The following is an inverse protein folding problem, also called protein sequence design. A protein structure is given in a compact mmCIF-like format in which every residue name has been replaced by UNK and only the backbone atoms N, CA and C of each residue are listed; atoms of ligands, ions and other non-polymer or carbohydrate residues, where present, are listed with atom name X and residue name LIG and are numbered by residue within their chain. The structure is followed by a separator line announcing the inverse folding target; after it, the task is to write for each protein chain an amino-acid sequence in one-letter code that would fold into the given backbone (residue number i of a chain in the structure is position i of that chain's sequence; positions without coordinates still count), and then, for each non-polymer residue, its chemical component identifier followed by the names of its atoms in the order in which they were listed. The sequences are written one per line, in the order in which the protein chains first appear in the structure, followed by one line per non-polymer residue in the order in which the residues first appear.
data_IF_187851556959
#
_entry.id   IF_187851556959
#
_cell.length_a   1.000
_cell.length_b   1.000
_cell.length_c   1.000
_cell.angle_alpha   90.00
_cell.angle_beta   90.00
_cell.angle_gamma   90.00
#
_symmetry.space_group_name_H-M   'P 1'
#
loop_
_entity.id
_entity.type
_entity.pdbx_description
1 polymer ?
#
# COMPACT_ATOMS: atom_id res chain seq x y z
N UNK A 1 16.58 21.58 17.24
CA UNK A 1 16.20 20.18 18.02
C UNK A 1 17.17 20.48 19.34
N UNK A 2 18.78 20.23 19.32
CA UNK A 2 19.24 20.08 20.38
C UNK A 2 19.30 18.93 20.94
N UNK A 3 20.25 18.56 21.86
CA UNK A 3 20.85 17.32 22.38
C UNK A 3 19.12 16.47 22.92
N UNK A 4 18.38 17.48 23.62
CA UNK A 4 17.67 16.51 23.97
C UNK A 4 15.94 16.62 23.13
N UNK A 5 16.04 17.12 22.08
CA UNK A 5 14.93 17.55 20.67
C UNK A 5 15.66 15.64 19.75
N UNK A 6 17.12 15.99 19.70
CA UNK A 6 17.22 14.39 18.71
C UNK A 6 17.02 13.53 19.85
N UNK A 7 17.43 13.55 20.94
CA UNK A 7 16.65 12.34 21.68
C UNK A 7 15.44 12.46 21.71
N UNK A 8 14.35 13.03 21.71
CA UNK A 8 13.14 12.63 21.85
C UNK A 8 12.51 12.02 20.06
N UNK A 9 13.17 12.59 19.03
CA UNK A 9 12.95 12.64 17.68
C UNK A 9 13.41 10.85 17.90
N UNK A 10 14.44 10.42 18.18
CA UNK A 10 14.86 8.93 18.39
C UNK A 10 13.74 8.08 18.95
N UNK A 11 13.66 8.57 19.85
CA UNK A 11 12.56 7.77 21.00
C UNK A 11 11.14 7.79 20.46
N UNK A 12 10.74 8.67 19.71
CA UNK A 12 9.11 9.01 19.05
C UNK A 12 9.51 7.99 17.56
N UNK A 13 10.46 7.89 17.06
CA UNK A 13 10.60 7.35 15.52
C UNK A 13 10.40 5.85 16.25
N UNK A 14 11.24 5.28 17.59
CA UNK A 14 10.68 3.75 17.81
C UNK A 14 9.52 3.39 18.40
N UNK A 15 8.54 4.48 18.82
CA UNK A 15 7.24 4.34 19.73
C UNK A 15 6.78 4.19 18.47
N UNK A 16 6.60 5.07 16.96
CA UNK A 16 5.85 4.95 16.68
C UNK A 16 5.92 3.66 15.70
N UNK A 17 7.12 3.34 15.47
CA UNK A 17 7.06 2.01 14.53
C UNK A 17 6.83 0.93 15.57
N UNK A 18 6.86 0.57 16.83
CA UNK A 18 6.36 -0.39 17.44
C UNK A 18 4.87 -0.40 17.71
N UNK A 19 4.32 0.88 17.87
CA UNK A 19 3.02 1.45 17.61
C UNK A 19 2.18 0.61 16.40
N UNK A 20 3.04 0.90 14.96
CA UNK A 20 2.47 0.07 13.82
C UNK A 20 2.19 -1.04 13.74
N UNK A 21 3.51 -1.48 13.91
CA UNK A 21 4.00 -2.94 14.29
C UNK A 21 2.97 -3.80 15.15
N UNK A 22 2.68 -3.46 15.92
CA UNK A 22 1.88 -3.74 17.02
C UNK A 22 0.02 -4.13 16.49
N UNK A 23 0.14 -2.77 15.80
CA UNK A 23 -1.59 -2.63 15.39
C UNK A 23 -1.96 -3.77 14.07
N UNK A 24 -0.60 -4.11 13.46
CA UNK A 24 -0.61 -4.74 12.26
C UNK A 24 -0.19 -5.87 12.46
N UNK A 25 0.27 -6.79 13.55
CA UNK A 25 1.19 -8.10 13.44
C UNK A 25 0.00 -9.04 13.27
N UNK A 26 -1.64 -8.98 13.94
CA UNK A 26 -2.52 -9.93 13.77
C UNK A 26 -3.58 -10.35 12.60
N UNK A 27 -2.73 -9.19 11.67
CA UNK A 27 -3.07 -9.30 10.08
C UNK A 27 -2.16 -9.80 9.34
N UNK A 28 -0.77 -8.92 9.55
CA UNK A 28 0.26 -8.92 9.07
C UNK A 28 1.33 -9.72 9.64
N UNK A 29 1.92 -10.63 9.69
CA UNK A 29 2.86 -11.00 10.87
C UNK A 29 4.12 -10.03 10.48
N UNK A 30 4.55 -9.45 11.74
CA UNK A 30 5.98 -8.91 11.81
C UNK A 30 6.93 -9.95 11.72
N UNK A 31 7.89 -9.84 10.83
CA UNK A 31 8.91 -11.05 10.29
C UNK A 31 10.11 -11.06 11.15
N UNK A 32 10.20 -9.84 11.96
CA UNK A 32 11.82 -10.05 12.53
C UNK A 32 11.41 -8.90 13.93
N UNK A 33 11.61 -9.26 14.98
CA UNK A 33 11.59 -8.81 16.44
C UNK A 33 13.14 -9.05 17.60
N UNK A 34 13.76 -7.95 17.84
CA UNK A 34 14.35 -8.11 18.73
C UNK A 34 13.90 -9.05 20.23
N UNK A 35 15.03 -9.54 20.56
CA UNK A 35 15.35 -10.18 21.96
C UNK A 35 13.88 -10.42 23.11
N UNK A 36 13.38 -9.18 23.00
CA UNK A 36 12.20 -8.85 24.10
C UNK A 36 10.78 -8.24 23.36
N UNK A 37 10.87 -8.70 21.74
CA UNK A 37 9.70 -8.78 20.88
C UNK A 37 9.44 -7.16 20.77
N UNK A 38 10.43 -6.20 21.00
CA UNK A 38 10.55 -4.93 20.26
C UNK A 38 11.38 -4.98 19.23
N UNK A 39 10.64 -3.65 18.27
CA UNK A 39 11.41 -3.41 16.61
C UNK A 39 12.33 -2.30 17.02
N UNK A 40 12.92 -1.67 16.02
CA UNK A 40 13.84 -0.22 16.31
C UNK A 40 12.71 0.56 15.49
N UNK A 41 13.18 1.60 14.58
CA UNK A 41 12.62 2.83 13.71
C UNK A 41 11.51 2.00 12.91
N UNK A 42 11.65 0.89 12.27
CA UNK A 42 10.82 0.20 11.23
C UNK A 42 10.42 -1.25 11.61
N UNK A 43 9.31 -1.82 11.09
CA UNK A 43 8.55 -2.92 11.08
C UNK A 43 9.17 -3.78 9.28
N UNK A 44 9.24 -4.95 9.57
CA UNK A 44 9.10 -5.76 8.19
C UNK A 44 7.92 -6.82 8.25
N UNK A 45 6.75 -6.53 7.65
CA UNK A 45 5.44 -7.87 7.43
C UNK A 45 5.87 -8.40 6.39
N UNK A 46 5.01 -9.45 6.42
CA UNK A 46 5.17 -10.81 5.61
C UNK A 46 3.77 -10.98 4.86
N UNK A 47 4.10 -11.22 3.74
CA UNK A 47 3.34 -11.18 2.38
C UNK A 47 3.08 -12.49 1.56
N UNK A 48 4.38 -13.04 1.83
CA UNK A 48 4.68 -14.33 1.39
C UNK A 48 3.79 -15.43 1.50
N UNK A 49 3.26 -15.50 2.67
CA UNK A 49 2.39 -16.69 2.68
C UNK A 49 0.94 -16.05 1.68
N UNK A 50 0.34 -15.08 2.34
CA UNK A 50 -0.61 -14.78 1.54
C UNK A 50 -0.40 -14.50 0.16
N UNK A 51 0.46 -14.19 -1.09
CA UNK A 51 1.08 -14.56 -2.03
C UNK A 51 1.02 -16.13 -2.30
N UNK A 52 1.93 -17.03 -1.35
CA UNK A 52 1.36 -18.22 -2.04
C UNK A 52 0.11 -18.72 -1.93
N UNK A 53 -0.88 -18.61 -0.76
CA UNK A 53 -2.08 -19.56 -0.71
C UNK A 53 -3.15 -18.55 -1.55
N UNK A 54 -2.78 -17.61 -1.57
CA UNK A 54 -4.40 -16.63 -2.19
C UNK A 54 -3.62 -15.63 -3.70
N UNK A 55 -2.45 -15.49 -4.31
CA UNK A 55 -2.18 -14.86 -5.88
C UNK A 55 -2.15 -13.19 -5.37
N UNK A 56 -2.43 -13.12 -3.90
CA UNK A 56 -2.28 -11.59 -3.78
C UNK A 56 -0.68 -11.31 -3.93
N UNK A 57 -0.16 -10.19 -4.32
CA UNK A 57 1.28 -9.86 -4.52
C UNK A 57 1.22 -8.96 -3.56
N UNK A 58 2.49 -8.53 -3.55
CA UNK A 58 3.39 -7.13 -2.98
C UNK A 58 2.73 -5.82 -3.43
N UNK A 59 3.08 -5.84 -4.84
CA UNK A 59 2.46 -5.20 -5.82
C UNK A 59 1.08 -5.14 -5.64
N UNK A 60 -0.15 -6.17 -5.56
CA UNK A 60 -1.30 -5.80 -5.22
C UNK A 60 -1.73 -5.02 -3.98
N UNK A 61 -1.18 -5.21 -2.75
CA UNK A 61 -1.46 -3.96 -2.05
C UNK A 61 -0.73 -2.96 -1.74
N UNK A 62 0.71 -2.54 -2.28
CA UNK A 62 1.58 -1.54 -2.57
C UNK A 62 0.20 -0.69 -3.36
N UNK A 63 -0.02 -1.40 -4.72
CA UNK A 63 -1.16 -0.38 -5.95
C UNK A 63 -2.43 -0.28 -4.71
N UNK A 64 -3.21 -0.95 -3.88
CA UNK A 64 -4.59 -0.95 -3.65
C UNK A 64 -4.12 0.01 -2.46
N UNK A 65 -2.82 0.38 -1.45
CA UNK A 65 -2.83 1.83 -0.76
C UNK A 65 -3.00 2.98 -1.37
N UNK A 66 -2.39 2.82 -2.90
CA UNK A 66 -2.82 4.65 -3.74
C UNK A 66 -4.19 4.42 -3.21
N UNK A 67 -5.20 3.79 -3.51
CA UNK A 67 -6.30 4.08 -3.14
C UNK A 67 -6.79 4.46 -1.94
N UNK A 68 -6.26 3.89 -0.47
CA UNK A 68 -6.38 4.52 0.36
C UNK A 68 -5.59 5.87 0.20
N UNK A 69 -5.11 6.70 -0.65
CA UNK A 69 -4.13 7.92 -0.48
C UNK A 69 -3.30 7.93 0.17
N UNK A 70 -2.40 6.63 0.40
CA UNK A 70 -0.99 6.44 1.01
C UNK A 70 -0.35 5.93 -0.22
N UNK A 71 1.26 6.49 -0.47
CA UNK A 71 2.20 5.67 -0.86
C UNK A 71 2.66 4.29 -0.77
N UNK A 72 3.37 3.60 -0.97
CA UNK A 72 3.65 2.55 -0.50
C UNK A 72 4.82 1.76 0.41
N UNK A 73 5.07 1.74 1.68
CA UNK A 73 6.07 1.00 2.13
C UNK A 73 7.37 0.86 1.28
N UNK A 74 8.16 0.64 1.86
CA UNK A 74 9.62 -0.03 1.06
C UNK A 74 8.78 -1.85 0.54
N UNK A 75 9.07 -2.01 -0.84
CA UNK A 75 8.78 -2.98 -0.95
C UNK A 75 9.64 -3.92 -1.55
N UNK A 76 9.66 -5.40 -1.16
CA UNK A 76 10.01 -6.50 -1.52
C UNK A 76 12.12 -6.55 -1.36
N UNK A 77 12.31 -6.13 -0.30
CA UNK A 77 13.64 -5.25 0.20
C UNK A 77 13.32 -5.04 2.07
N UNK A 78 14.49 -5.61 3.01
CA UNK A 78 15.79 -6.86 2.22
C UNK A 78 15.10 -8.15 2.20
N UNK A 79 13.62 -8.16 2.32
CA UNK A 79 13.09 -9.75 1.81
C UNK A 79 12.18 -9.50 0.93
N UNK A 80 12.22 -9.99 -0.04
CA UNK A 80 11.69 -10.20 -1.42
C UNK A 80 10.19 -11.21 -0.91
N UNK A 81 8.82 -10.19 -1.45
CA UNK A 81 7.67 -10.60 -0.83
C UNK A 81 6.84 -10.09 0.54
N UNK A 82 8.04 -9.22 0.74
CA UNK A 82 7.49 -7.92 2.38
C UNK A 82 7.08 -6.62 1.99
N UNK A 83 6.88 -5.84 2.53
CA UNK A 83 6.97 -4.66 2.87
C UNK A 83 7.60 -4.03 4.44
N UNK A 84 8.71 -2.74 4.35
CA UNK A 84 9.01 -2.67 5.29
C UNK A 84 8.71 -1.25 5.94
N UNK A 85 8.14 -0.86 6.91
CA UNK A 85 7.46 0.12 7.51
C UNK A 85 8.45 1.44 8.36
N UNK A 86 7.98 2.14 7.88
CA UNK A 86 8.84 3.18 9.11
C UNK A 86 8.04 4.63 8.91
N UNK A 87 7.41 4.78 10.05
CA UNK A 87 6.72 5.64 10.18
C UNK A 87 7.44 7.34 10.59
N UNK A 88 8.78 7.03 11.10
CA UNK A 88 9.48 8.49 11.45
C UNK A 88 8.43 8.97 12.92
N UNK A 89 9.45 9.76 13.30
CA UNK A 89 8.96 10.53 14.53
C UNK A 89 7.57 11.88 14.51
N UNK A 90 7.40 12.25 13.28
CA UNK A 90 7.14 13.42 12.45
C UNK A 90 6.00 13.00 12.34
N UNK A 91 5.28 11.67 12.05
CA UNK A 91 3.55 11.41 11.96
C UNK A 91 3.10 11.04 12.71
N UNK A 92 1.53 12.04 13.18
CA UNK A 92 0.56 12.10 14.04
C UNK A 92 0.38 10.10 14.19
N UNK A 93 0.15 10.53 15.48
CA UNK A 93 -0.95 9.02 15.68
C UNK A 93 -1.73 9.00 14.51
N UNK A 94 -2.59 10.17 14.71
CA UNK A 94 -3.95 10.19 13.89
C UNK A 94 -3.65 9.35 12.61
N UNK A 95 -2.44 9.83 11.69
CA UNK A 95 -1.85 9.22 10.60
C UNK A 95 -1.43 8.38 10.44
N UNK A 96 -1.24 7.53 11.87
CA UNK A 96 -0.25 6.20 11.93
C UNK A 96 -1.70 5.19 11.93
N UNK A 97 -2.98 5.53 13.09
CA UNK A 97 -4.05 4.81 12.84
C UNK A 97 -4.33 4.84 11.20
N UNK A 98 -4.96 5.79 10.41
CA UNK A 98 -4.51 6.09 9.24
C UNK A 98 -4.46 4.44 8.25
N UNK A 99 -3.28 4.86 8.68
CA UNK A 99 -1.73 3.68 7.67
C UNK A 99 -2.74 2.58 7.92
N UNK A 100 -2.76 2.00 9.15
CA UNK A 100 -2.69 1.10 9.93
C UNK A 100 -4.40 0.39 10.24
N UNK A 101 -5.39 1.38 9.66
CA UNK A 101 -6.76 1.05 9.18
C UNK A 101 -6.89 0.50 7.47
N UNK A 102 -6.29 1.43 7.14
CA UNK A 102 -6.50 0.93 5.59
C UNK A 102 -5.74 -0.58 5.12
N UNK A 103 -4.18 -0.75 6.20
CA UNK A 103 -3.88 -2.26 6.21
C UNK A 103 -5.05 -3.49 6.25
N UNK A 104 -5.35 -2.94 7.54
CA UNK A 104 -6.51 -4.06 8.10
C UNK A 104 -7.60 -3.60 6.97
N UNK A 105 -8.49 -2.63 6.59
CA UNK A 105 -9.34 -2.94 5.58
C UNK A 105 -8.45 -3.82 4.20
N UNK A 106 -7.54 -3.61 4.15
CA UNK A 106 -6.92 -3.84 2.60
C UNK A 106 -6.68 -6.06 3.03
N UNK A 107 -6.53 -6.11 4.64
CA UNK A 107 -6.85 -7.22 5.17
C UNK A 107 -7.98 -8.01 5.18
N UNK A 108 -9.25 -7.22 4.93
CA UNK A 108 -10.50 -7.22 5.77
C UNK A 108 -10.60 -8.08 3.52
N UNK A 109 -10.13 -7.50 2.24
CA UNK A 109 -10.48 -7.52 1.14
C UNK A 109 -9.46 -8.86 0.67
N UNK A 110 -7.88 -9.22 1.32
CA UNK A 110 -7.56 -10.31 1.06
C UNK A 110 -8.32 -11.63 1.89
N UNK A 111 -9.08 -11.65 3.17
CA UNK A 111 -10.19 -12.47 3.56
C UNK A 111 -11.21 -13.02 2.96
N UNK A 112 -11.66 -11.90 2.05
CA UNK A 112 -13.04 -12.22 0.72
C UNK A 112 -12.55 -12.71 0.10
N UNK A 113 -11.04 -12.98 -0.33
CA UNK A 113 -10.75 -13.73 -1.42
C UNK A 113 -10.25 -14.92 -1.12
N UNK A 114 -9.71 -15.15 -0.08
CA UNK A 114 -9.49 -16.33 1.09
C UNK A 114 -10.57 -17.52 1.07
N UNK A 115 -11.75 -16.83 1.73
CA UNK A 115 -12.60 -17.52 1.28
C UNK A 115 -13.39 -17.28 0.16
N UNK A 116 -12.78 -17.17 -0.86
CA UNK A 116 -13.73 -17.79 -2.21
C UNK A 116 -15.13 -16.70 -2.82
N UNK A 117 -15.36 -15.36 -1.79
CA UNK A 117 -16.33 -14.29 -2.10
C UNK A 117 -16.16 -13.52 -3.40
N UNK A 118 -14.75 -13.56 -3.51
CA UNK A 118 -14.34 -12.77 -4.79
C UNK A 118 -13.21 -13.59 -5.24
N UNK A 119 -12.94 -13.64 -6.98
CA UNK A 119 -11.74 -14.02 -7.46
C UNK A 119 -10.93 -13.04 -7.33
N UNK A 120 -9.32 -13.23 -7.19
CA UNK A 120 -8.26 -12.46 -7.02
C UNK A 120 -8.35 -11.75 -8.16
N UNK A 121 -8.26 -11.95 -9.38
CA UNK A 121 -8.19 -11.41 -10.89
C UNK A 121 -9.47 -10.25 -10.48
N UNK A 122 -10.49 -10.64 -10.43
CA UNK A 122 -11.69 -9.56 -10.03
C UNK A 122 -11.31 -8.40 -8.90
N UNK A 123 -10.76 -9.02 -8.23
CA UNK A 123 -10.52 -8.11 -6.90
C UNK A 123 -9.61 -6.74 -6.98
N UNK A 124 -10.38 -5.33 -5.98
CA UNK A 124 -9.92 -4.38 -6.07
C UNK A 124 -8.71 -4.40 -5.76
N UNK A 125 -7.96 -5.58 -4.87
CA UNK A 125 -6.45 -5.52 -5.26
C UNK A 125 -5.84 -5.47 -6.34
N UNK A 126 -6.20 -6.21 -7.54
CA UNK A 126 -5.63 -6.70 -8.70
C UNK A 126 -5.47 -5.65 -9.66
N UNK A 127 -6.86 -5.15 -9.48
CA UNK A 127 -7.34 -3.74 -10.21
C UNK A 127 -7.09 -2.40 -9.87
N UNK A 128 -5.93 -2.42 -8.82
CA UNK A 128 -5.79 -1.07 -8.31
C UNK A 128 -4.35 -0.55 -9.13
N UNK A 129 -3.74 0.39 -9.61
CA UNK A 129 -5.20 1.77 -8.13
C UNK A 129 -6.11 2.06 -9.47
N UNK A 130 -7.09 2.98 -8.56
CA UNK A 130 -8.36 3.18 -9.45
C UNK A 130 -7.77 4.58 -9.89
N UNK A 131 -8.21 5.02 -11.20
CA UNK A 131 -8.11 6.19 -11.89
C UNK A 131 -9.31 7.03 -11.77
N UNK A 132 -9.41 8.56 -12.06
CA UNK A 132 -10.70 9.22 -12.29
C UNK A 132 -11.39 8.52 -13.52
N UNK A 133 -10.77 8.07 -14.61
CA UNK A 133 -11.48 7.78 -15.74
C UNK A 133 -12.26 6.19 -15.62
N UNK A 134 -11.45 5.58 -14.56
CA UNK A 134 -11.97 4.08 -13.96
C UNK A 134 -13.52 4.36 -13.39
N UNK A 135 -13.51 5.38 -12.77
CA UNK A 135 -14.71 5.85 -11.79
C UNK A 135 -15.97 6.68 -12.47
N UNK A 136 -15.69 7.75 -13.28
CA UNK A 136 -16.12 8.03 -13.98
C UNK A 136 -16.94 7.55 -15.32
N UNK A 137 -16.22 6.54 -15.96
CA UNK A 137 -16.87 5.71 -16.64
C UNK A 137 -17.59 4.27 -16.89
N UNK A 138 -18.04 3.71 -17.51
CA UNK A 138 -18.73 2.19 -17.47
C UNK A 138 -17.97 1.67 -16.08
N UNK A 139 -19.06 1.09 -15.56
CA UNK A 139 -18.35 -0.36 -14.26
C UNK A 139 -18.77 -1.23 -14.74
N UNK A 140 -17.77 -2.38 -14.86
CA UNK A 140 -18.38 -3.70 -15.00
C UNK A 140 -17.26 -4.79 -14.11
N UNK A 141 -17.16 -4.05 -12.86
CA UNK A 141 -16.57 -4.56 -11.68
C UNK A 141 -17.26 -5.61 -10.86
N UNK A 142 -17.38 -6.78 -10.56
CA UNK A 142 -18.09 -7.34 -9.21
C UNK A 142 -18.09 -6.77 -8.17
N UNK A 143 -17.77 -5.64 -7.91
CA UNK A 143 -17.47 -5.16 -6.71
C UNK A 143 -17.41 -3.31 -6.71
N UNK A 144 -18.33 -2.93 -6.05
CA UNK A 144 -18.70 -1.73 -6.06
C UNK A 144 -18.04 -0.47 -6.08
N UNK A 145 -18.34 0.39 -7.30
CA UNK A 145 -17.04 1.63 -7.53
C UNK A 145 -16.63 2.09 -6.53
N UNK A 146 -17.56 2.30 -5.27
CA UNK A 146 -17.39 2.91 -3.86
C UNK A 146 -16.02 2.37 -3.45
N UNK A 147 -15.31 1.24 -3.49
CA UNK A 147 -14.32 0.96 -3.35
C UNK A 147 -13.12 1.19 -4.23
N UNK A 148 -13.30 1.74 -5.21
CA UNK A 148 -12.15 3.08 -6.17
C UNK A 148 -11.96 3.86 -5.71
N UNK A 149 -13.05 4.66 -4.61
CA UNK A 149 -13.17 6.04 -4.55
C UNK A 149 -12.02 5.68 -3.50
N UNK A 150 -11.10 6.98 -2.55
CA UNK A 150 -10.51 7.20 -1.46
C UNK A 150 -11.54 7.67 -1.01
N UNK A 151 -11.52 7.29 0.77
CA UNK A 151 -12.70 7.28 1.25
C UNK A 151 -13.62 8.48 1.75
N UNK A 152 -14.56 8.56 1.37
CA UNK A 152 -15.35 9.70 1.35
C UNK A 152 -15.69 10.49 2.28
N UNK A 153 -14.75 10.13 3.50
CA UNK A 153 -14.57 10.84 4.70
C UNK A 153 -13.41 12.24 4.59
N UNK A 154 -12.46 12.31 3.86
CA UNK A 154 -11.84 13.40 3.38
C UNK A 154 -12.40 13.98 2.14
N UNK A 155 -12.55 15.25 1.74
CA UNK A 155 -13.04 16.46 1.15
C UNK A 155 -11.27 16.42 0.41
N UNK A 156 -10.39 15.85 0.49
CA UNK A 156 -8.95 16.04 -0.12
C UNK A 156 -8.43 14.77 -0.17
N UNK A 157 -9.00 13.76 -1.25
CA UNK A 157 -8.61 11.86 -1.91
C UNK A 157 -7.78 12.56 -2.60
N UNK A 158 -6.65 11.66 -2.70
CA UNK A 158 -6.01 11.79 -3.98
C UNK A 158 -6.49 10.62 -4.55
N UNK A 159 -6.10 11.15 -6.53
CA UNK A 159 -6.59 9.94 -6.90
C UNK A 159 -5.13 10.39 -7.97
N UNK A 160 -5.09 8.40 -8.14
CA UNK A 160 -4.48 8.31 -9.24
C UNK A 160 -4.17 8.67 -10.89
N UNK A 161 -3.20 9.13 -11.25
CA UNK A 161 -3.38 9.57 -12.32
C UNK A 161 -3.55 8.84 -13.43
N UNK A 162 -3.03 7.43 -13.20
CA UNK A 162 -2.76 6.79 -14.23
C UNK A 162 -3.13 5.24 -13.74
N UNK A 163 -3.82 4.31 -14.48
CA UNK A 163 -3.74 2.53 -13.92
C UNK A 163 -2.51 1.97 -13.62
N UNK A 164 -2.57 0.45 -13.65
CA UNK A 164 -1.17 -0.13 -13.38
C UNK A 164 -0.60 -0.03 -14.13
N UNK A 165 0.51 0.29 -14.08
CA UNK A 165 2.09 0.19 -15.02
C UNK A 165 2.29 -1.19 -15.65
N UNK A 166 2.26 -1.31 -16.94
CA UNK A 166 3.33 -2.50 -17.17
C UNK A 166 4.62 -2.30 -17.38
N UNK A 167 5.12 -2.60 -16.40
CA UNK A 167 7.01 -2.70 -15.62
C UNK A 167 7.31 -3.43 -17.36
N UNK A 168 7.07 -4.96 -17.89
CA UNK A 168 7.90 -5.47 -18.60
C UNK A 168 7.74 -4.86 -20.02
N UNK A 169 6.44 -4.33 -20.18
CA UNK A 169 6.40 -3.50 -21.66
C UNK A 169 7.32 -2.36 -22.00
N UNK A 170 7.70 -1.48 -20.76
CA UNK A 170 8.33 -0.65 -20.67
C UNK A 170 9.91 -1.25 -20.99
N UNK A 171 10.38 -2.20 -20.07
CA UNK A 171 11.79 -2.88 -20.37
C UNK A 171 11.69 -3.11 -22.39
N UNK A 172 10.35 -4.04 -22.23
CA UNK A 172 11.09 -4.16 -24.12
C UNK A 172 10.93 -3.64 -25.14
N UNK A 173 10.20 -2.38 -24.72
CA UNK A 173 9.66 -0.72 -25.39
C UNK A 173 10.52 0.25 -25.50
N UNK A 174 11.84 0.34 -24.85
CA UNK A 174 12.63 1.21 -23.93
C UNK A 174 12.79 2.60 -24.92
N UNK A 175 11.81 3.69 -24.51
CA UNK A 175 11.60 4.92 -24.98
C UNK A 175 11.95 5.56 -23.74
N UNK A 176 13.12 6.57 -23.54
CA UNK A 176 13.75 7.42 -22.77
C UNK A 176 13.83 8.76 -23.17
N UNK A 177 13.08 9.26 -24.34
CA UNK A 177 13.13 10.67 -24.64
C UNK A 177 11.35 10.65 -24.75
N UNK A 178 11.13 12.02 -24.56
CA UNK A 178 9.72 12.56 -25.01
C UNK A 178 9.03 12.00 -26.52
N UNK A 179 8.11 11.30 -26.32
CA UNK A 179 7.88 11.12 -27.62
C UNK A 179 6.98 12.47 -28.30
N UNK A 180 7.01 11.73 -30.08
CA UNK A 180 6.63 13.11 -30.93
C UNK A 180 5.50 13.79 -30.47
N UNK A 181 5.18 14.76 -30.60
CA UNK A 181 3.91 15.91 -30.50
C UNK A 181 2.65 14.90 -30.99
N UNK A 182 3.10 14.49 -32.12
CA UNK A 182 1.86 13.71 -32.51
C UNK A 182 1.80 12.38 -32.02
N UNK A 183 1.50 12.02 -31.46
CA UNK A 183 1.64 10.81 -30.41
C UNK A 183 0.87 11.21 -29.42
N UNK A 184 0.65 12.69 -28.79
CA UNK A 184 -0.31 12.82 -27.75
C UNK A 184 -1.54 13.84 -28.13
N UNK A 185 -1.70 13.76 -29.93
CA UNK A 185 -2.75 14.11 -30.05
C UNK A 185 -3.78 13.02 -30.54
N UNK A 186 -3.81 12.23 -30.15
CA UNK A 186 -4.95 11.09 -30.31
C UNK A 186 -5.40 10.71 -29.09
N UNK A 187 -4.48 11.01 -28.11
CA UNK A 187 -4.64 10.70 -26.47
C UNK A 187 -6.02 11.75 -25.51
#
# INVERSE_FOLDING_TARGET
MGAQGVRLATEMAILNANYVARRLDAHFPVLYTGTHGFIAHECIIDLRGITKDFGVTVDDVAKRLMDHGFHAPTMSFPVSGTLMIEPTESETKAELDRFCDAMVAIRAEIDQIADGTIAVEDSPLRHAPHTVADLVGDWDRVYPRSHGTPSLSSSTGYHAPVSRIDAAFGDRNLMCTCAPLEAYAEA
#
